data_IF_789204753426
#
_entry.id   IF_789204753426
#
_cell.length_a   1.000
_cell.length_b   1.000
_cell.length_c   1.000
_cell.angle_alpha   90.00
_cell.angle_beta   90.00
_cell.angle_gamma   90.00
#
_symmetry.space_group_name_H-M   'P 1'
#
loop_
_entity.id
_entity.type
_entity.pdbx_description
1 polymer ?
#
# COMPACT_ATOMS: atom_id res chain seq x y z
N UNK A 1 -13.87 -10.65 -10.14
CA UNK A 1 -13.12 -11.69 -11.37
C UNK A 1 -11.32 -11.78 -10.28
N UNK A 2 -11.20 -13.24 -10.55
CA UNK A 2 -9.95 -13.53 -9.48
C UNK A 2 -8.59 -13.29 -10.80
N UNK A 3 -8.73 -13.17 -12.04
CA UNK A 3 -8.14 -13.56 -13.25
C UNK A 3 -6.23 -12.51 -13.03
N UNK A 4 -6.85 -11.65 -11.93
CA UNK A 4 -5.77 -10.93 -12.15
C UNK A 4 -4.83 -11.25 -11.26
N UNK A 5 -4.73 -11.89 -10.17
CA UNK A 5 -3.74 -12.58 -9.50
C UNK A 5 -3.70 -13.79 -10.35
N UNK A 6 -4.23 -14.76 -11.17
CA UNK A 6 -4.26 -15.78 -11.42
C UNK A 6 -3.12 -15.37 -12.21
N UNK A 7 -3.27 -14.00 -13.42
CA UNK A 7 -1.80 -13.24 -14.02
C UNK A 7 -0.71 -13.01 -13.33
N UNK A 8 -0.83 -13.02 -12.12
CA UNK A 8 0.59 -12.41 -12.17
C UNK A 8 0.94 -13.53 -10.20
N UNK A 9 0.75 -15.06 -10.79
CA UNK A 9 0.94 -15.46 -9.26
C UNK A 9 1.90 -16.24 -8.79
N UNK A 10 3.22 -15.66 -9.23
CA UNK A 10 4.72 -15.79 -8.85
C UNK A 10 4.67 -14.25 -7.83
N UNK A 11 3.69 -12.92 -7.73
CA UNK A 11 4.06 -12.49 -6.54
C UNK A 11 3.34 -12.85 -5.72
N UNK A 12 4.31 -13.09 -4.44
CA UNK A 12 4.27 -13.37 -2.87
C UNK A 12 4.05 -12.28 -2.26
N UNK A 13 3.22 -11.98 -1.42
CA UNK A 13 3.19 -10.59 -0.78
C UNK A 13 3.42 -11.37 0.85
N UNK A 14 4.38 -10.26 1.64
CA UNK A 14 4.48 -10.57 3.13
C UNK A 14 3.33 -9.88 3.67
N UNK A 15 3.37 -10.30 5.10
CA UNK A 15 2.71 -10.01 6.19
C UNK A 15 2.23 -8.51 6.13
N UNK A 16 3.39 -7.70 6.28
CA UNK A 16 3.45 -6.07 6.25
C UNK A 16 2.83 -5.68 4.75
N UNK A 17 3.35 -6.39 4.06
CA UNK A 17 2.90 -5.88 2.58
C UNK A 17 1.21 -6.18 2.06
N UNK A 18 0.45 -6.99 2.58
CA UNK A 18 -1.05 -6.96 2.30
C UNK A 18 -1.46 -6.68 3.12
N UNK A 19 -1.36 -6.28 4.82
CA UNK A 19 -1.78 -4.84 6.08
C UNK A 19 -1.58 -3.60 5.22
N UNK A 20 -0.60 -3.42 4.85
CA UNK A 20 -0.44 -2.18 3.97
C UNK A 20 -1.36 -2.23 3.01
N UNK A 21 -1.48 -3.02 2.00
CA UNK A 21 -2.44 -2.79 0.65
C UNK A 21 -3.76 -2.93 1.54
N UNK A 22 -4.10 -3.34 2.36
CA UNK A 22 -5.50 -3.20 3.58
C UNK A 22 -5.94 -1.66 3.93
N UNK A 23 -4.91 -1.69 4.66
CA UNK A 23 -5.10 -0.58 5.59
C UNK A 23 -5.30 0.66 3.97
N UNK A 24 -4.26 0.50 3.46
CA UNK A 24 -4.08 2.20 1.97
C UNK A 24 -5.83 1.76 1.56
N UNK A 25 -6.37 0.48 1.57
CA UNK A 25 -7.49 0.59 0.70
C UNK A 25 -8.60 0.80 1.33
N UNK A 26 -8.56 0.28 2.35
CA UNK A 26 -9.78 0.34 3.86
C UNK A 26 -10.10 2.01 4.22
N UNK A 27 -8.95 2.39 5.07
CA UNK A 27 -8.67 3.69 5.33
C UNK A 27 -8.29 5.06 4.87
N UNK A 28 -7.89 4.47 3.13
CA UNK A 28 -7.49 5.87 2.80
C UNK A 28 -7.52 6.09 1.30
N UNK A 29 -8.76 5.21 0.84
CA UNK A 29 -9.43 5.48 -0.09
C UNK A 29 -8.14 4.73 -1.23
N UNK A 30 -7.17 4.04 -1.26
CA UNK A 30 -6.54 3.64 -1.98
C UNK A 30 -4.98 4.54 -2.08
N UNK A 31 -4.98 5.75 -1.80
CA UNK A 31 -3.99 6.51 -1.43
C UNK A 31 -3.48 7.35 -0.06
N UNK A 32 -2.22 7.57 -0.13
CA UNK A 32 -2.05 7.95 0.71
C UNK A 32 -0.10 8.20 0.99
N UNK A 33 -0.02 9.43 1.58
CA UNK A 33 1.57 9.29 2.05
C UNK A 33 1.82 8.08 3.13
N UNK A 34 3.14 7.88 2.94
CA UNK A 34 3.93 6.92 4.19
C UNK A 34 3.54 7.38 5.36
N UNK A 35 4.02 8.56 5.73
CA UNK A 35 3.71 9.43 7.05
C UNK A 35 2.96 9.31 7.80
N UNK A 36 1.74 10.09 6.37
CA UNK A 36 0.24 9.73 6.47
C UNK A 36 -0.56 8.49 7.28
N UNK A 37 -0.02 7.51 6.64
CA UNK A 37 -0.28 6.28 7.35
C UNK A 37 -0.05 5.90 8.56
N UNK A 38 1.18 6.04 8.89
CA UNK A 38 1.56 6.07 10.67
C UNK A 38 0.46 7.67 11.17
N UNK A 39 0.30 8.34 10.73
CA UNK A 39 -0.07 9.19 11.29
C UNK A 39 -1.98 9.04 11.80
N UNK A 40 -2.06 8.46 10.62
CA UNK A 40 -3.98 9.11 10.63
C UNK A 40 -4.56 7.38 10.24
N UNK A 41 -3.57 6.17 10.41
CA UNK A 41 -4.63 4.85 10.63
C UNK A 41 -4.90 4.60 11.91
N UNK A 42 -6.02 3.79 11.86
CA UNK A 42 -6.51 3.46 13.44
C UNK A 42 -6.15 2.04 13.49
N UNK A 43 -5.55 1.16 12.44
CA UNK A 43 -4.84 0.04 12.40
C UNK A 43 -3.71 -0.17 13.64
N UNK A 44 -3.93 -1.31 14.84
CA UNK A 44 -3.17 -1.49 15.29
C UNK A 44 -1.64 -1.77 14.99
N UNK A 45 -2.36 -2.90 13.99
CA UNK A 45 -0.99 -3.73 13.39
C UNK A 45 0.02 -2.82 12.84
N UNK A 46 -0.69 -1.51 11.65
CA UNK A 46 0.22 -0.92 11.10
C UNK A 46 0.27 0.30 11.89
N UNK A 47 0.11 0.92 12.80
CA UNK A 47 0.92 1.75 13.93
C UNK A 47 2.51 0.96 14.41
N UNK A 48 2.71 -0.37 14.40
CA UNK A 48 3.58 -0.62 15.19
C UNK A 48 4.79 -0.98 14.18
N UNK A 49 4.28 -0.68 12.60
CA UNK A 49 5.85 -0.15 12.11
C UNK A 49 6.30 1.08 11.86
N UNK A 50 7.38 1.00 11.25
CA UNK A 50 8.14 2.08 11.46
C UNK A 50 8.31 2.75 10.20
N UNK A 51 8.59 4.34 9.70
CA UNK A 51 8.45 4.59 8.58
C UNK A 51 9.08 3.53 7.53
N UNK A 52 10.25 3.41 8.12
CA UNK A 52 11.08 2.57 6.98
C UNK A 52 10.54 1.77 6.80
N UNK A 53 9.82 0.97 7.36
CA UNK A 53 9.20 -0.29 7.06
C UNK A 53 8.25 -0.41 6.51
N UNK A 54 7.67 0.73 6.47
CA UNK A 54 6.02 1.34 5.05
C UNK A 54 6.90 1.91 4.08
N UNK A 55 8.12 2.89 3.98
CA UNK A 55 8.38 2.82 2.15
C UNK A 55 9.48 2.16 1.96
N UNK A 56 10.00 0.78 2.55
CA UNK A 56 10.82 -0.34 2.17
C UNK A 56 9.39 -1.19 1.41
N UNK A 57 8.41 -1.61 2.07
CA UNK A 57 7.28 -2.69 1.50
C UNK A 57 6.71 -1.49 0.46
N UNK A 58 6.33 -0.13 0.37
CA UNK A 58 5.83 0.67 -0.65
C UNK A 58 6.61 0.54 -1.74
N UNK A 59 7.53 0.49 -2.00
CA UNK A 59 8.59 0.28 -2.42
C UNK A 59 8.47 -1.08 -3.68
N UNK A 60 8.59 -1.80 -2.63
CA UNK A 60 8.51 -3.73 -3.12
C UNK A 60 7.14 -3.90 -3.93
N UNK A 61 6.21 -3.12 -3.05
CA UNK A 61 4.63 -3.25 -3.83
C UNK A 61 4.47 -2.21 -5.33
N UNK A 62 5.38 -1.62 -5.21
CA UNK A 62 5.34 -0.31 -6.29
C UNK A 62 6.31 -1.07 -7.54
N UNK A 63 7.40 -2.03 -7.48
CA UNK A 63 8.17 -2.66 -7.68
C UNK A 63 7.40 -3.99 -8.74
N UNK A 64 6.33 -4.43 -7.93
CA UNK A 64 6.09 -5.48 -8.50
C UNK A 64 4.14 -5.09 -8.92
N UNK A 65 4.07 -3.99 -9.02
CA UNK A 65 3.21 -3.16 -9.70
C UNK A 65 1.28 -2.83 -9.03
N UNK A 66 1.45 -3.25 -7.90
CA UNK A 66 0.72 -3.49 -6.97
C UNK A 66 0.10 -1.63 -6.77
N UNK A 67 1.05 -1.00 -6.11
CA UNK A 67 1.21 0.38 -5.96
C UNK A 67 1.47 0.85 -7.11
N UNK A 68 1.02 2.61 -7.45
CA UNK A 68 2.36 3.30 -8.29
C UNK A 68 2.31 4.76 -7.22
N UNK A 69 3.15 5.79 -7.38
CA UNK A 69 3.90 6.43 -6.39
C UNK A 69 3.67 7.72 -7.62
N UNK A 70 3.59 8.52 -7.35
CA UNK A 70 3.94 10.48 -7.48
C UNK A 70 4.44 11.34 -6.55
N UNK A 71 5.13 12.28 -6.68
CA UNK A 71 6.11 13.15 -5.88
C UNK A 71 4.89 14.17 -5.72
N UNK A 72 4.27 14.89 -4.31
CA UNK A 72 3.35 15.53 -3.95
C UNK A 72 3.90 16.45 -3.05
N UNK A 73 3.52 17.48 -2.72
CA UNK A 73 3.70 18.03 -1.38
C UNK A 73 2.72 17.82 -0.18
N UNK A 74 3.51 17.46 0.82
CA UNK A 74 2.62 16.90 1.97
C UNK A 74 3.54 17.68 3.57
N UNK A 75 2.78 18.07 3.81
CA UNK A 75 3.22 19.26 5.04
C UNK A 75 4.64 19.80 4.93
N UNK A 76 4.47 20.37 3.58
CA UNK A 76 6.01 21.29 3.13
C UNK A 76 7.23 20.54 2.89
N UNK A 77 6.92 19.36 2.67
CA UNK A 77 7.87 18.27 2.15
C UNK A 77 7.76 17.96 0.59
N UNK A 78 8.34 17.29 -0.28
CA UNK A 78 8.19 16.63 -1.53
C UNK A 78 8.36 15.53 -0.95
N UNK A 79 7.25 14.46 -0.96
CA UNK A 79 7.26 13.07 -0.89
C UNK A 79 6.58 12.31 -1.51
N UNK A 80 6.25 11.10 -1.81
CA UNK A 80 5.95 9.61 -2.90
C UNK A 80 4.34 9.67 -2.12
N UNK A 81 3.23 9.92 -2.94
CA UNK A 81 2.23 9.82 -2.48
C UNK A 81 1.47 8.11 -3.01
N UNK A 82 1.38 7.51 -2.32
CA UNK A 82 1.15 6.04 -3.24
C UNK A 82 -0.37 5.26 -3.03
N UNK A 83 -0.46 5.16 -4.73
CA UNK A 83 -1.74 4.77 -5.11
C UNK A 83 -2.05 3.61 -5.40
N UNK A 84 -3.21 2.38 -5.02
CA UNK A 84 -3.42 1.52 -5.66
C UNK A 84 -3.45 1.26 -6.90
N UNK A 85 -3.01 -0.02 -8.19
CA UNK A 85 -3.40 -0.20 -9.23
C UNK A 85 -4.83 -0.56 -8.93
N UNK A 86 -5.27 -0.62 -10.49
CA UNK A 86 -6.52 -1.71 -10.84
C UNK A 86 -6.10 -3.32 -10.22
N UNK A 87 -5.18 -3.45 -10.37
CA UNK A 87 -4.80 -4.66 -10.51
C UNK A 87 -5.26 -4.65 -8.74
N UNK A 88 -5.10 -4.34 -7.88
CA UNK A 88 -5.45 -4.00 -5.77
C UNK A 88 -6.07 -4.30 -6.01
N UNK A 89 -7.09 -3.24 -6.77
CA UNK A 89 -8.78 -2.69 -6.78
C UNK A 89 -9.36 -4.21 -6.55
N UNK A 90 -9.45 -5.08 -7.33
CA UNK A 90 -9.87 -5.98 -7.69
C UNK A 90 -9.81 -6.85 -6.65
N UNK A 91 -8.40 -7.34 -6.54
CA UNK A 91 -8.23 -8.62 -5.78
C UNK A 91 -7.59 -8.26 -4.24
N UNK A 92 -8.11 -6.99 -3.77
CA UNK A 92 -7.80 -6.94 -2.46
C UNK A 92 -8.94 -7.28 -1.41
N UNK A 93 -9.77 -8.23 -1.72
CA UNK A 93 -10.82 -8.67 -0.67
C UNK A 93 -9.94 -9.62 -0.54
N UNK A 94 -9.25 -10.45 -0.85
CA UNK A 94 -8.28 -11.72 -1.18
C UNK A 94 -7.10 -11.72 0.05
N UNK A 95 -7.00 -10.16 0.21
CA UNK A 95 -5.55 -10.00 1.28
C UNK A 95 -6.48 -9.88 2.85
N UNK A 96 -6.45 -10.96 3.37
CA UNK A 96 -7.39 -11.16 4.79
C UNK A 96 -6.29 -11.65 5.79
#
# INVERSE_FOLDING_TARGET
MKVIFDDIPSIKLSYNQKLILKVLKSDFRGRAFGPQMLDETDDEELKKLTINQITWNMLRLRENGLVESEKKSYQGRILNEYKITPIVQYEAVDIK
#
